data_IF_081078443383
#
_entry.id   IF_081078443383
#
_cell.length_a   1.000
_cell.length_b   1.000
_cell.length_c   1.000
_cell.angle_alpha   90.00
_cell.angle_beta   90.00
_cell.angle_gamma   90.00
#
_symmetry.space_group_name_H-M   'P 1'
#
loop_
_entity.id
_entity.type
_entity.pdbx_description
1 polymer ?
#
# COMPACT_ATOMS: atom_id res chain seq x y z
N UNK A 1 10.56 47.57 12.15
CA UNK A 1 9.48 47.64 11.30
C UNK A 1 8.24 46.96 11.30
N UNK A 2 7.11 46.91 11.26
CA UNK A 2 5.33 46.10 10.90
C UNK A 2 6.39 45.27 9.36
N UNK A 3 6.25 44.01 9.44
CA UNK A 3 6.70 43.38 8.15
C UNK A 3 5.69 43.60 7.26
N UNK A 4 6.33 44.20 5.52
CA UNK A 4 5.63 44.22 4.64
C UNK A 4 5.69 42.71 4.01
N UNK A 5 4.21 42.24 3.74
CA UNK A 5 4.09 41.49 2.93
C UNK A 5 2.93 40.86 3.00
N UNK A 6 2.59 39.41 2.94
CA UNK A 6 1.44 38.75 3.07
C UNK A 6 1.28 37.30 3.35
N UNK A 7 0.38 36.75 4.17
CA UNK A 7 0.31 35.42 4.25
C UNK A 7 -1.04 34.94 4.75
N UNK A 8 -0.63 33.50 4.82
CA UNK A 8 -2.39 32.82 5.01
C UNK A 8 -1.89 31.28 5.59
N UNK A 9 -2.49 31.22 6.49
CA UNK A 9 -2.72 29.56 7.77
C UNK A 9 -4.26 29.16 7.38
N UNK A 10 -3.99 28.05 7.08
CA UNK A 10 -4.45 26.38 6.59
C UNK A 10 -4.28 25.56 7.63
N UNK A 11 -5.33 24.77 8.35
CA UNK A 11 -4.79 23.30 9.30
C UNK A 11 -6.53 22.45 8.46
N UNK A 12 -6.13 21.12 8.94
CA UNK A 12 -7.33 20.38 7.91
C UNK A 12 -7.04 18.74 9.33
N UNK A 13 -7.75 18.37 9.58
CA UNK A 13 -7.94 17.10 10.11
C UNK A 13 -7.20 15.65 9.53
N UNK A 14 -6.93 15.93 8.26
CA UNK A 14 -6.89 14.76 7.07
C UNK A 14 -7.96 13.91 6.67
N UNK A 15 -8.11 12.96 6.63
CA UNK A 15 -9.00 11.77 6.35
C UNK A 15 -8.87 10.45 7.35
N UNK A 16 -7.92 10.23 7.72
CA UNK A 16 -7.45 9.33 8.53
C UNK A 16 -7.91 9.62 10.56
N UNK A 17 -7.30 11.08 10.80
CA UNK A 17 -7.25 11.64 12.00
C UNK A 17 -8.93 11.52 12.42
N UNK A 18 -8.88 11.27 13.73
CA UNK A 18 -10.59 11.62 14.18
C UNK A 18 -10.65 13.21 15.04
N UNK A 19 -9.51 13.74 15.00
CA UNK A 19 -9.33 15.09 15.71
C UNK A 19 -8.21 15.66 15.08
N UNK A 20 -8.24 16.92 14.84
CA UNK A 20 -6.99 17.94 14.81
C UNK A 20 -6.14 17.90 15.91
N UNK A 21 -4.82 18.19 16.19
CA UNK A 21 -3.79 18.09 16.83
C UNK A 21 -2.52 18.80 16.93
N UNK A 22 -2.60 19.56 15.17
CA UNK A 22 -1.92 20.45 14.73
C UNK A 22 -2.63 21.90 15.27
N UNK A 23 -1.45 22.90 15.45
CA UNK A 23 -2.45 24.15 15.96
C UNK A 23 -1.13 24.99 14.83
N UNK A 24 -1.60 25.91 14.00
CA UNK A 24 -1.34 27.49 13.59
C UNK A 24 -1.30 28.72 13.52
N UNK A 25 -0.28 29.55 13.45
CA UNK A 25 -0.53 31.04 13.44
C UNK A 25 -0.09 31.61 12.51
N UNK A 26 -0.91 32.51 11.58
CA UNK A 26 -0.33 34.06 10.67
C UNK A 26 -0.44 35.17 11.54
N UNK A 27 0.44 35.83 11.73
CA UNK A 27 0.36 37.59 12.28
C UNK A 27 0.80 38.20 11.75
N UNK A 28 0.93 39.42 12.05
CA UNK A 28 1.63 40.69 11.14
C UNK A 28 3.45 40.14 11.21
N UNK A 29 3.95 39.98 12.30
CA UNK A 29 4.74 39.47 11.97
C UNK A 29 5.78 38.47 12.49
N UNK A 30 4.78 37.59 12.97
CA UNK A 30 5.36 36.07 13.68
C UNK A 30 4.11 34.65 13.14
N UNK A 31 4.64 33.92 12.66
CA UNK A 31 4.13 32.09 11.59
C UNK A 31 4.90 31.91 12.72
N UNK A 32 3.86 30.81 12.60
CA UNK A 32 4.34 29.66 13.40
C UNK A 32 3.30 28.11 12.87
N UNK A 33 3.82 27.24 13.19
CA UNK A 33 3.12 25.80 12.66
C UNK A 33 3.63 24.57 14.29
N UNK A 34 2.52 23.88 14.46
CA UNK A 34 2.85 23.38 15.84
C UNK A 34 2.27 21.99 15.42
N UNK A 35 2.96 20.74 15.31
CA UNK A 35 2.28 19.64 14.97
C UNK A 35 2.42 18.73 16.77
N UNK A 36 0.69 18.58 17.12
CA UNK A 36 0.71 18.05 18.16
C UNK A 36 0.86 16.40 18.61
N UNK A 37 1.43 16.05 19.37
CA UNK A 37 1.55 14.31 19.86
C UNK A 37 1.08 14.27 20.90
N UNK A 38 0.82 12.79 21.35
CA UNK A 38 0.71 12.45 22.82
C UNK A 38 -0.66 11.52 22.53
N UNK A 39 -0.79 10.55 23.68
CA UNK A 39 -2.36 10.05 23.63
C UNK A 39 -3.45 10.96 24.16
N UNK A 40 -4.81 10.33 23.92
CA UNK A 40 -5.66 11.15 23.93
C UNK A 40 -5.95 12.52 23.87
N UNK A 41 -6.41 13.29 24.75
CA UNK A 41 -6.40 14.61 24.13
C UNK A 41 -4.93 15.18 24.42
N UNK A 42 -3.76 15.16 24.38
CA UNK A 42 -2.57 15.44 24.81
C UNK A 42 -2.11 16.59 23.82
N UNK A 43 -2.28 15.84 22.55
CA UNK A 43 -1.37 16.69 21.41
C UNK A 43 -2.15 17.99 20.70
N UNK A 44 -3.58 18.07 20.96
CA UNK A 44 -4.40 19.22 20.53
C UNK A 44 -4.14 20.73 21.63
N UNK A 45 -4.04 19.52 23.23
CA UNK A 45 -3.40 20.65 24.39
C UNK A 45 -2.09 21.45 23.80
N UNK A 46 -1.25 20.34 23.91
CA UNK A 46 0.08 20.98 23.61
C UNK A 46 0.54 21.69 22.60
N UNK A 47 0.38 21.86 21.20
CA UNK A 47 0.05 22.96 20.25
C UNK A 47 -0.32 24.11 20.05
N UNK A 48 -1.85 24.22 21.02
CA UNK A 48 -2.14 24.93 21.39
C UNK A 48 -1.46 25.98 22.13
N UNK A 49 -0.99 25.43 23.37
CA UNK A 49 -0.23 26.14 24.21
C UNK A 49 0.57 26.98 23.75
N UNK A 50 1.25 25.95 22.60
CA UNK A 50 2.76 26.39 22.02
C UNK A 50 2.46 28.04 21.43
N UNK A 51 1.12 27.76 20.60
CA UNK A 51 0.47 28.55 19.97
C UNK A 51 0.78 29.88 20.76
N UNK A 52 -0.45 29.76 21.55
CA UNK A 52 -1.10 30.82 22.22
C UNK A 52 0.01 31.92 23.28
N UNK A 53 1.48 30.65 23.61
CA UNK A 53 2.48 31.10 24.53
C UNK A 53 2.83 31.70 23.89
N UNK A 54 3.32 31.84 22.13
CA UNK A 54 3.85 32.78 20.73
C UNK A 54 3.02 34.09 20.62
N UNK A 55 2.16 33.52 20.47
CA UNK A 55 0.86 34.84 19.86
C UNK A 55 1.67 36.05 20.46
N UNK A 56 1.78 36.35 21.58
CA UNK A 56 2.63 38.22 22.17
C UNK A 56 3.55 38.24 21.36
N UNK A 57 4.49 37.45 20.72
CA UNK A 57 5.46 37.75 20.33
C UNK A 57 5.12 38.24 18.55
N UNK A 58 3.97 38.48 17.98
CA UNK A 58 3.53 39.16 16.97
C UNK A 58 3.51 40.42 16.87
N UNK A 59 4.81 40.96 17.44
CA UNK A 59 5.36 42.97 17.84
C UNK A 59 6.48 43.03 16.74
N UNK A 60 7.04 44.04 16.46
CA UNK A 60 7.50 44.65 16.00
C UNK A 60 9.07 44.27 17.13
N UNK A 61 10.25 43.66 17.04
CA UNK A 61 11.32 43.87 17.96
C UNK A 61 12.69 44.63 17.50
N UNK A 62 13.43 45.71 18.31
CA UNK A 62 14.10 46.52 17.65
C UNK A 62 15.47 45.83 17.12
N UNK A 63 15.32 44.74 16.64
CA UNK A 63 16.89 43.58 16.49
C UNK A 63 16.38 42.21 16.04
N UNK A 64 17.11 41.56 15.09
CA UNK A 64 17.27 40.16 14.68
C UNK A 64 17.49 39.32 16.15
N UNK A 65 18.69 39.76 16.57
CA UNK A 65 18.95 39.14 18.46
C UNK A 65 17.81 39.33 19.21
N UNK A 66 17.44 39.90 19.30
CA UNK A 66 16.30 40.44 20.49
C UNK A 66 15.25 39.42 20.22
N UNK A 67 14.56 39.17 18.83
CA UNK A 67 13.86 38.19 18.45
C UNK A 67 14.04 36.55 18.67
N UNK A 68 15.34 36.81 18.20
CA UNK A 68 16.06 34.96 18.36
C UNK A 68 16.24 34.84 20.32
N UNK A 69 16.35 35.45 20.57
CA UNK A 69 16.42 35.23 21.86
C UNK A 69 15.41 34.87 22.64
N UNK A 70 13.79 36.01 22.42
CA UNK A 70 12.72 35.86 22.89
C UNK A 70 12.33 34.89 22.73
N UNK A 71 12.08 34.36 21.42
CA UNK A 71 11.82 33.13 20.67
C UNK A 71 12.03 31.91 20.96
N UNK A 72 13.99 31.79 21.48
CA UNK A 72 14.02 30.31 21.93
C UNK A 72 13.48 30.67 23.53
N UNK A 73 13.48 31.45 24.29
CA UNK A 73 13.32 31.43 25.66
C UNK A 73 11.49 31.30 25.87
N UNK A 74 10.68 32.15 25.04
CA UNK A 74 9.46 31.65 25.43
C UNK A 74 9.38 29.92 24.93
N UNK A 75 9.57 29.16 23.42
CA UNK A 75 9.69 28.25 23.81
C UNK A 75 9.94 27.01 25.11
N UNK A 76 11.49 27.37 25.44
CA UNK A 76 11.93 26.83 26.50
C UNK A 76 10.60 26.73 27.61
N UNK A 77 10.33 28.29 27.71
CA UNK A 77 9.31 28.74 29.33
C UNK A 77 7.92 27.53 28.67
N UNK A 78 7.35 27.40 27.37
CA UNK A 78 6.41 26.36 27.05
C UNK A 78 6.78 25.21 27.95
N UNK A 79 8.06 24.50 27.44
CA UNK A 79 8.38 23.34 28.22
C UNK A 79 7.67 23.40 29.45
N UNK A 80 8.19 24.46 30.22
CA UNK A 80 7.88 24.76 31.79
C UNK A 80 6.54 24.31 32.26
N UNK A 81 5.62 25.23 31.09
CA UNK A 81 4.10 25.20 31.26
C UNK A 81 3.25 23.97 30.82
N UNK A 82 4.00 23.08 29.96
CA UNK A 82 3.22 22.13 29.97
C UNK A 82 4.03 20.91 30.82
N UNK A 83 4.69 20.74 31.53
CA UNK A 83 5.02 19.74 32.49
C UNK A 83 4.24 20.58 33.88
N UNK A 84 3.69 21.60 34.04
CA UNK A 84 3.00 22.21 35.40
C UNK A 84 1.63 21.75 34.90
N UNK A 85 1.52 21.77 33.38
CA UNK A 85 0.21 21.54 32.83
C UNK A 85 -0.12 19.83 32.99
N UNK A 86 0.98 19.07 32.19
CA UNK A 86 0.64 17.54 33.38
C UNK A 86 0.59 16.93 34.89
N UNK A 87 1.40 18.03 35.79
CA UNK A 87 1.36 18.00 37.23
C UNK A 87 0.04 18.22 37.52
N UNK A 88 -0.81 19.02 37.28
CA UNK A 88 -2.04 19.16 37.29
C UNK A 88 -3.82 18.43 36.48
N UNK A 89 -3.36 18.30 35.18
CA UNK A 89 -3.88 16.77 34.93
C UNK A 89 -2.81 16.05 34.22
N UNK A 90 -2.76 14.67 35.36
CA UNK A 90 -1.72 13.62 34.96
C UNK A 90 -2.52 12.94 33.92
N UNK A 91 -3.73 13.06 33.30
CA UNK A 91 -4.41 12.67 31.90
C UNK A 91 -3.75 13.02 30.82
N UNK A 92 -2.90 14.02 30.78
CA UNK A 92 -2.26 14.28 29.77
C UNK A 92 -1.15 14.17 29.59
N UNK A 93 -0.44 13.28 30.57
CA UNK A 93 0.87 12.45 30.47
C UNK A 93 1.26 11.79 29.45
N UNK A 94 2.67 12.42 28.81
CA UNK A 94 3.71 12.33 27.09
C UNK A 94 2.74 12.91 26.36
N UNK A 95 2.25 14.20 26.30
CA UNK A 95 1.93 15.25 25.43
C UNK A 95 3.30 15.99 24.92
N UNK A 96 3.18 16.38 23.56
CA UNK A 96 3.95 16.85 23.37
C UNK A 96 3.72 17.67 22.25
N UNK A 97 4.83 18.80 21.42
CA UNK A 97 4.45 19.06 20.41
C UNK A 97 5.91 19.90 19.37
N UNK A 98 5.49 19.56 18.41
CA UNK A 98 6.73 20.26 17.77
C UNK A 98 6.39 21.63 17.67
N UNK A 99 7.42 22.58 17.54
CA UNK A 99 6.98 24.08 16.94
C UNK A 99 8.25 24.30 15.70
N UNK A 100 7.70 25.08 14.87
CA UNK A 100 8.34 25.50 13.60
C UNK A 100 7.85 27.22 13.46
N UNK A 101 8.58 27.75 13.99
CA UNK A 101 8.58 29.93 13.45
C UNK A 101 9.18 30.28 13.40
N UNK A 102 8.76 31.39 12.58
CA UNK A 102 9.72 32.61 12.25
C UNK A 102 8.75 33.85 12.66
N UNK A 103 9.62 34.77 12.97
CA UNK A 103 9.33 36.22 13.26
C UNK A 103 10.07 37.07 12.06
N UNK A 104 9.84 38.03 11.73
CA UNK A 104 10.17 38.79 10.62
C UNK A 104 10.44 40.20 10.98
N UNK A 105 11.35 40.47 11.03
CA UNK A 105 12.18 41.94 12.15
C UNK A 105 13.04 42.38 10.20
N UNK A 106 12.24 43.63 10.09
CA UNK A 106 12.87 44.61 9.20
C UNK A 106 13.08 43.54 7.62
N UNK A 107 14.24 43.41 7.48
CA UNK A 107 14.87 42.48 5.76
C UNK A 107 15.44 41.28 6.69
N UNK A 108 14.84 40.61 8.02
CA UNK A 108 15.71 39.53 8.77
C UNK A 108 14.25 38.35 8.87
N UNK A 109 14.37 37.03 8.58
CA UNK A 109 13.42 36.03 8.94
C UNK A 109 14.37 35.69 10.00
N UNK A 110 13.77 35.43 11.48
CA UNK A 110 14.38 35.07 12.86
C UNK A 110 13.45 33.78 12.72
N UNK A 111 14.37 32.24 12.57
CA UNK A 111 13.96 31.28 12.63
C UNK A 111 14.07 30.69 14.24
N UNK A 112 13.07 29.88 14.76
CA UNK A 112 13.16 28.85 15.77
C UNK A 112 12.64 27.75 15.61
N UNK A 113 13.07 26.53 15.33
CA UNK A 113 12.76 25.30 15.58
C UNK A 113 13.38 23.82 16.40
N UNK A 114 11.76 23.47 16.71
CA UNK A 114 11.98 21.91 17.39
C UNK A 114 11.04 21.23 16.52
N UNK A 115 11.48 19.62 16.55
CA UNK A 115 10.59 18.43 16.02
C UNK A 115 10.94 18.35 14.34
N UNK A 116 10.02 17.95 13.73
CA UNK A 116 9.83 17.26 12.21
C UNK A 116 9.23 18.17 11.31
N UNK A 117 8.02 19.06 11.57
CA UNK A 117 7.78 20.32 11.24
C UNK A 117 8.59 20.97 10.33
N UNK A 118 8.92 21.43 8.93
CA UNK A 118 9.15 21.85 8.40
C UNK A 118 8.88 23.40 7.98
N UNK A 119 10.40 24.06 7.91
CA UNK A 119 10.62 25.57 7.44
C UNK A 119 11.06 25.25 5.31
N UNK A 120 10.59 25.65 4.89
CA UNK A 120 11.05 25.88 3.25
C UNK A 120 11.23 27.22 2.70
N UNK A 121 12.42 28.12 2.00
CA UNK A 121 11.90 28.86 1.34
C UNK A 121 11.79 28.43 -0.16
N UNK A 122 11.01 29.31 -0.78
CA UNK A 122 10.97 29.29 -1.98
C UNK A 122 11.76 30.64 -2.85
N UNK A 123 12.38 30.53 -3.15
CA UNK A 123 13.60 31.83 -4.23
C UNK A 123 13.69 31.54 -5.42
N UNK A 124 14.17 32.39 -6.39
CA UNK A 124 14.77 32.36 -7.53
C UNK A 124 14.56 31.09 -8.20
N UNK A 125 13.14 30.25 -7.98
CA UNK A 125 12.72 29.23 -9.02
C UNK A 125 12.80 27.81 -8.17
N UNK A 126 13.74 27.98 -6.71
CA UNK A 126 14.18 27.14 -6.24
C UNK A 126 13.47 26.46 -5.09
N UNK A 127 13.23 25.10 -4.51
CA UNK A 127 12.71 25.19 -3.00
C UNK A 127 14.05 24.56 -2.09
N UNK A 128 14.29 25.03 -0.77
CA UNK A 128 15.24 24.83 -0.12
C UNK A 128 14.66 24.62 1.03
N UNK A 129 14.88 23.27 1.94
CA UNK A 129 14.34 23.33 3.09
C UNK A 129 15.64 24.06 4.28
N UNK A 130 15.06 24.39 4.90
CA UNK A 130 15.48 25.36 6.10
C UNK A 130 15.84 25.28 7.24
N UNK A 131 14.99 24.33 7.58
CA UNK A 131 15.19 23.17 9.07
C UNK A 131 15.36 22.05 8.93
N UNK A 132 15.94 20.89 10.36
CA UNK A 132 16.36 19.81 9.79
C UNK A 132 16.07 19.15 10.78
N UNK A 133 15.08 18.36 10.08
CA UNK A 133 14.16 17.21 11.06
C UNK A 133 14.65 16.72 12.31
N UNK A 134 14.16 16.86 13.47
CA UNK A 134 14.55 16.15 14.48
C UNK A 134 14.09 14.82 14.42
N UNK A 135 14.46 14.04 13.66
CA UNK A 135 13.49 12.67 13.73
C UNK A 135 14.57 11.57 13.89
N UNK A 136 14.64 10.21 14.15
CA UNK A 136 15.54 9.16 14.07
C UNK A 136 15.86 9.05 12.64
N UNK A 137 14.53 9.13 11.92
CA UNK A 137 15.57 8.81 10.09
C UNK A 137 17.01 9.99 9.82
N UNK A 138 16.73 11.23 10.11
CA UNK A 138 17.37 12.13 9.68
C UNK A 138 18.71 11.31 10.29
N UNK A 139 18.96 11.32 11.83
CA UNK A 139 19.86 11.08 12.10
C UNK A 139 20.35 9.77 11.27
N UNK A 140 19.71 8.91 11.17
CA UNK A 140 20.43 7.45 10.26
C UNK A 140 20.73 8.52 8.93
N UNK A 141 20.41 9.12 8.20
CA UNK A 141 20.46 10.08 7.11
C UNK A 141 21.77 10.87 7.36
N UNK A 142 22.10 11.91 8.15
CA UNK A 142 22.98 12.04 9.20
C UNK A 142 24.47 11.18 9.13
N UNK A 143 24.22 10.29 9.90
CA UNK A 143 25.34 9.44 10.41
C UNK A 143 26.02 8.33 9.22
N UNK A 144 25.23 8.86 7.56
CA UNK A 144 25.47 8.04 6.54
C UNK A 144 24.73 6.69 6.39
N UNK A 145 23.75 6.05 7.21
CA UNK A 145 23.11 4.57 7.29
C UNK A 145 22.40 4.30 6.35
N UNK A 146 21.49 5.39 6.10
CA UNK A 146 21.10 5.44 5.02
C UNK A 146 20.26 6.97 4.19
N UNK A 147 19.47 6.47 3.19
CA UNK A 147 19.69 7.88 2.09
C UNK A 147 18.67 8.83 2.24
N UNK A 148 18.14 9.57 2.27
CA UNK A 148 17.28 10.90 1.78
C UNK A 148 15.96 9.86 1.70
N UNK A 149 16.30 9.71 0.32
CA UNK A 149 14.87 8.61 -0.49
C UNK A 149 14.74 7.00 0.71
N UNK A 150 15.79 6.24 1.52
CA UNK A 150 14.98 5.21 1.96
C UNK A 150 14.45 5.88 2.82
N UNK A 151 15.00 7.02 3.86
CA UNK A 151 14.01 7.86 4.92
C UNK A 151 12.83 7.75 4.97
N UNK A 152 12.50 8.59 3.27
CA UNK A 152 10.77 8.51 3.07
C UNK A 152 9.87 7.11 3.65
N UNK A 153 10.57 6.16 3.34
CA UNK A 153 10.22 4.77 3.36
C UNK A 153 10.50 4.01 4.74
N UNK A 154 10.90 4.65 5.40
CA UNK A 154 11.09 4.18 6.46
C UNK A 154 10.58 3.44 7.86
N UNK A 155 10.03 2.46 8.64
CA UNK A 155 9.14 2.21 9.21
C UNK A 155 9.04 2.79 10.54
N UNK A 156 10.17 3.47 11.24
CA UNK A 156 10.32 4.57 11.93
C UNK A 156 10.36 6.22 11.90
N UNK A 157 10.08 6.04 10.41
CA UNK A 157 10.35 7.82 10.11
C UNK A 157 9.76 9.18 10.91
N UNK A 158 8.37 8.56 11.34
CA UNK A 158 8.15 9.23 12.48
C UNK A 158 8.10 9.15 13.84
N UNK A 159 9.04 8.71 14.36
CA UNK A 159 9.95 8.63 15.49
C UNK A 159 10.84 10.11 15.64
N UNK A 160 10.25 10.82 16.32
CA UNK A 160 10.87 12.13 16.99
C UNK A 160 11.87 11.71 17.87
N UNK A 161 12.80 12.89 17.94
CA UNK A 161 13.77 12.88 18.46
C UNK A 161 14.71 13.81 19.42
N UNK A 162 13.81 15.21 19.04
CA UNK A 162 13.26 15.78 19.92
C UNK A 162 11.96 16.78 20.11
N UNK A 163 11.31 17.38 20.93
CA UNK A 163 10.20 17.31 21.32
C UNK A 163 9.83 18.55 22.26
N UNK A 164 8.56 19.37 21.92
CA UNK A 164 8.48 20.66 23.15
C UNK A 164 7.51 19.61 24.19
N UNK A 165 7.56 19.21 25.50
CA UNK A 165 6.59 18.31 26.02
C UNK A 165 6.85 18.05 27.55
N UNK A 166 6.11 17.33 28.37
CA UNK A 166 6.22 17.48 29.84
C UNK A 166 7.63 16.38 30.01
N UNK A 167 8.42 16.10 29.24
CA UNK A 167 9.61 15.00 29.62
C UNK A 167 10.84 16.06 30.15
N UNK A 168 11.24 16.83 29.63
CA UNK A 168 12.68 18.05 29.38
C UNK A 168 12.24 19.32 29.76
N UNK A 169 12.58 19.75 30.61
CA UNK A 169 12.20 21.56 31.31
C UNK A 169 13.03 22.08 30.57
N UNK A 170 13.90 21.57 29.83
CA UNK A 170 15.56 22.76 28.79
C UNK A 170 15.66 22.20 27.67
N UNK A 171 14.59 21.99 26.64
CA UNK A 171 14.80 21.55 25.39
C UNK A 171 15.58 22.68 24.96
N UNK A 172 16.76 21.96 23.60
CA UNK A 172 17.68 22.48 22.87
C UNK A 172 16.82 22.94 22.03
N UNK A 173 16.55 23.69 21.33
CA UNK A 173 15.78 24.66 20.37
C UNK A 173 16.68 25.41 19.11
N UNK A 174 16.48 24.90 17.78
CA UNK A 174 17.54 25.39 16.89
C UNK A 174 16.87 26.94 16.33
N UNK A 175 18.16 28.10 16.39
CA UNK A 175 17.77 29.25 16.03
C UNK A 175 18.83 29.89 14.79
N UNK A 176 18.30 30.25 14.02
CA UNK A 176 18.69 31.02 12.42
C UNK A 176 18.39 32.17 12.24
N UNK A 177 19.27 33.02 12.16
CA UNK A 177 18.46 34.77 11.56
C UNK A 177 19.02 34.41 9.81
N UNK A 178 18.33 34.84 8.95
CA UNK A 178 18.87 35.07 7.70
C UNK A 178 17.86 35.95 7.21
N UNK A 179 18.81 36.37 5.94
CA UNK A 179 17.85 37.95 5.21
C UNK A 179 17.08 37.44 4.47
N UNK A 180 16.06 37.99 4.35
CA UNK A 180 14.81 37.41 3.76
C UNK A 180 15.08 38.90 1.84
N UNK A 181 14.45 38.92 0.77
CA UNK A 181 14.72 39.76 -0.18
C UNK A 181 12.97 39.89 -0.65
N UNK A 182 12.31 40.80 -1.07
CA UNK A 182 11.15 41.46 -1.78
C UNK A 182 10.99 40.11 -3.02
N UNK A 183 9.89 38.83 -2.59
CA UNK A 183 9.84 38.30 -3.51
C UNK A 183 9.89 36.76 -3.33
N UNK A 184 10.61 36.83 -2.02
CA UNK A 184 10.74 35.76 -0.83
C UNK A 184 9.69 34.81 -0.74
N UNK A 185 9.05 33.41 -0.54
CA UNK A 185 8.12 33.14 -0.09
C UNK A 185 8.84 31.98 0.80
N UNK A 186 7.92 31.70 1.98
CA UNK A 186 8.27 30.90 3.19
C UNK A 186 7.00 29.99 3.35
N UNK A 187 7.52 29.22 3.55
CA UNK A 187 6.11 27.80 3.72
C UNK A 187 6.84 26.90 5.14
N UNK A 188 5.67 26.89 5.92
CA UNK A 188 5.62 26.53 7.22
C UNK A 188 4.90 25.06 7.04
N UNK A 189 4.95 23.82 7.37
CA UNK A 189 3.92 22.62 7.28
C UNK A 189 4.33 21.81 8.47
N UNK A 190 3.62 21.38 9.00
CA UNK A 190 3.61 19.61 9.97
C UNK A 190 3.95 18.63 8.83
N UNK A 191 4.32 17.49 9.59
CA UNK A 191 4.66 16.51 8.66
C UNK A 191 3.60 15.48 8.16
N UNK A 192 2.19 16.01 8.21
CA UNK A 192 1.04 15.45 7.21
C UNK A 192 1.23 16.34 5.64
N UNK A 193 1.85 17.68 5.27
CA UNK A 193 1.92 17.49 4.27
C UNK A 193 3.35 17.14 3.82
N UNK A 194 4.81 17.33 4.30
CA UNK A 194 6.03 16.77 3.73
C UNK A 194 5.78 15.13 3.30
N UNK A 195 5.08 14.56 4.79
CA UNK A 195 5.17 13.29 4.18
C UNK A 195 4.69 12.95 2.94
N UNK A 196 3.81 13.34 2.43
CA UNK A 196 2.56 13.10 1.18
C UNK A 196 2.95 13.68 0.31
N UNK A 197 3.42 14.99 0.31
CA UNK A 197 3.85 15.41 -0.99
C UNK A 197 5.15 15.94 -1.41
N UNK A 198 5.66 15.58 -2.02
CA UNK A 198 7.58 16.06 -2.31
C UNK A 198 7.41 17.28 -2.86
N UNK A 199 8.93 17.85 -3.14
CA UNK A 199 9.58 19.36 -2.97
C UNK A 199 8.92 19.71 -4.43
N UNK A 200 9.02 18.56 -5.30
CA UNK A 200 9.07 19.16 -6.85
C UNK A 200 7.33 19.21 -6.80
N UNK A 201 6.41 18.58 -5.86
CA UNK A 201 5.15 19.25 -6.57
C UNK A 201 4.51 20.52 -5.66
N UNK A 202 5.33 20.32 -4.39
CA UNK A 202 5.42 21.53 -3.74
C UNK A 202 6.12 23.24 -4.62
N UNK A 203 6.96 22.76 -5.02
CA UNK A 203 7.61 23.76 -6.37
C UNK A 203 6.79 24.22 -7.45
N UNK A 204 6.00 23.37 -8.15
CA UNK A 204 5.20 23.33 -8.87
C UNK A 204 3.67 24.22 -8.60
N UNK A 205 3.39 24.33 -7.26
CA UNK A 205 2.56 25.42 -7.02
C UNK A 205 3.13 26.37 -6.10
N UNK A 206 3.73 26.62 -5.32
CA UNK A 206 4.63 27.73 -5.38
C UNK A 206 5.16 28.38 -6.30
N UNK A 207 5.59 27.78 -7.35
CA UNK A 207 5.79 28.87 -9.12
C UNK A 207 4.71 29.19 -9.20
N UNK A 208 3.69 29.13 -9.09
CA UNK A 208 2.55 29.87 -9.58
C UNK A 208 2.04 31.59 -9.44
N UNK A 209 2.93 32.19 -8.25
CA UNK A 209 2.63 33.27 -7.97
C UNK A 209 1.43 33.51 -7.15
N UNK A 210 0.43 32.91 -7.28
CA UNK A 210 -0.80 32.74 -6.58
C UNK A 210 -0.89 33.29 -5.43
N UNK A 211 -1.65 33.83 -4.80
CA UNK A 211 -2.08 34.85 -3.61
C UNK A 211 -1.75 33.49 -2.35
N UNK A 212 -1.19 33.62 -0.83
CA UNK A 212 -0.87 33.00 -0.21
C UNK A 212 -1.98 31.90 0.12
N UNK A 213 -2.94 32.36 0.44
CA UNK A 213 -4.34 31.31 0.53
C UNK A 213 -4.64 30.66 -0.66
N UNK A 214 -4.45 31.37 -1.54
CA UNK A 214 -4.73 30.00 -3.02
C UNK A 214 -3.62 29.19 -2.78
N UNK A 215 -2.17 29.64 -2.08
CA UNK A 215 -1.29 28.97 -2.42
C UNK A 215 -1.46 27.48 -1.70
N UNK A 216 -1.94 27.89 -0.02
CA UNK A 216 -2.30 27.37 1.07
C UNK A 216 -3.34 26.16 0.36
N UNK A 217 -4.44 26.20 -0.11
CA UNK A 217 -5.74 25.85 -0.61
C UNK A 217 -5.23 24.54 -1.47
N UNK A 218 -4.04 25.21 -2.42
CA UNK A 218 -3.38 23.70 -3.59
C UNK A 218 -2.83 22.70 -3.23
N UNK A 219 -2.02 23.29 -1.63
CA UNK A 219 -0.96 22.51 -0.97
C UNK A 219 -1.97 21.30 -0.35
N UNK A 220 -2.64 22.00 0.46
CA UNK A 220 -3.55 20.69 1.24
C UNK A 220 -4.61 20.37 0.49
N UNK A 221 -4.91 20.78 -0.74
CA UNK A 221 -5.42 19.50 -1.53
C UNK A 221 -4.76 18.91 -2.24
N UNK A 222 -3.88 18.98 -2.61
CA UNK A 222 -2.38 18.12 -3.27
C UNK A 222 -2.43 17.32 -1.79
N UNK A 223 -2.07 17.00 -0.33
CA UNK A 223 -1.98 16.61 0.72
C UNK A 223 -3.62 15.44 0.85
N UNK A 224 -4.34 16.23 0.76
CA UNK A 224 -6.11 15.48 0.84
C UNK A 224 -5.89 14.21 -0.46
N UNK A 225 -5.74 14.92 -1.77
CA UNK A 225 -5.57 14.18 -3.05
C UNK A 225 -4.70 12.74 -2.68
N UNK A 226 -3.33 13.03 -2.19
CA UNK A 226 -2.45 11.91 -1.49
C UNK A 226 -2.61 11.64 -0.42
N UNK A 227 -4.06 11.06 -0.10
CA UNK A 227 -4.72 10.55 1.07
C UNK A 227 -4.47 11.61 2.49
N UNK A 228 -3.73 12.11 2.75
CA UNK A 228 -4.07 13.28 4.40
C UNK A 228 -3.92 11.94 5.32
N UNK A 229 -3.21 11.03 5.73
CA UNK A 229 -3.47 10.06 7.10
C UNK A 229 -3.19 10.87 8.17
N UNK A 230 -2.06 12.04 8.31
CA UNK A 230 -1.99 12.60 9.05
C UNK A 230 -3.05 14.31 9.25
N UNK A 231 -2.55 14.68 10.02
CA UNK A 231 -3.35 16.41 10.15
C UNK A 231 -2.23 17.09 9.38
N UNK A 232 -3.09 17.94 9.00
CA UNK A 232 -2.36 18.78 7.93
C UNK A 232 -1.98 20.57 7.97
N UNK A 233 -1.64 20.75 8.00
CA UNK A 233 -1.01 22.49 8.41
C UNK A 233 -0.08 22.98 7.53
N UNK A 234 -0.58 23.89 7.18
CA UNK A 234 0.45 24.93 6.25
C UNK A 234 0.11 26.58 6.46
N UNK A 235 1.48 27.09 6.67
CA UNK A 235 1.50 28.74 6.32
C UNK A 235 1.95 29.10 5.29
N UNK A 236 1.92 29.81 4.63
CA UNK A 236 2.70 30.87 3.67
C UNK A 236 2.62 32.06 3.75
N UNK A 237 4.66 32.52 3.61
CA UNK A 237 4.48 33.76 3.96
C UNK A 237 5.20 34.28 2.39
N UNK A 238 4.66 35.72 2.26
CA UNK A 238 5.05 36.55 0.85
C UNK A 238 6.19 37.35 1.09
N UNK A 239 6.93 37.72 1.19
CA UNK A 239 8.19 38.53 1.82
C UNK A 239 7.77 40.25 0.33
N UNK A 240 7.06 41.38 0.86
CA UNK A 240 7.10 42.35 -0.16
C UNK A 240 5.99 41.66 -0.55
N UNK A 241 5.76 42.49 -2.26
CA UNK A 241 5.40 41.62 -3.23
C UNK A 241 3.55 42.42 -3.89
N UNK A 242 3.63 42.17 -4.70
CA UNK A 242 2.28 42.76 -5.82
C UNK A 242 0.56 42.59 -5.10
N UNK A 243 0.36 41.59 -3.88
CA UNK A 243 -0.21 41.66 -3.22
C UNK A 243 -0.68 41.81 -1.94
N UNK A 244 -0.51 43.67 -1.66
CA UNK A 244 -0.78 43.69 -0.32
C UNK A 244 -2.05 43.28 0.09
N UNK A 245 -1.57 42.56 1.43
CA UNK A 245 -2.89 42.21 2.47
C UNK A 245 -2.60 43.37 3.67
N UNK A 246 -3.94 43.80 3.26
CA UNK A 246 -4.53 44.44 4.54
C UNK A 246 -4.97 43.48 5.57
N UNK A 247 -3.96 43.51 6.22
CA UNK A 247 -3.84 42.84 8.07
C UNK A 247 -4.93 42.44 8.57
N UNK A 248 -6.40 41.46 8.09
CA UNK A 248 -7.50 41.02 8.36
C UNK A 248 -7.84 40.70 9.75
N UNK A 249 -7.13 41.20 10.85
CA UNK A 249 -6.57 40.41 11.94
C UNK A 249 -5.60 39.35 11.98
N UNK A 250 -4.77 38.58 12.87
CA UNK A 250 -4.20 37.32 12.64
C UNK A 250 -4.89 36.55 12.32
N UNK A 251 -4.72 35.38 12.00
CA UNK A 251 -4.93 33.89 11.62
C UNK A 251 -4.76 32.88 12.71
N UNK A 252 -5.38 32.18 13.67
CA UNK A 252 -5.32 30.85 14.37
C UNK A 252 -5.84 29.94 13.79
N UNK A 253 -5.42 28.37 12.87
CA UNK A 253 -5.56 27.51 12.83
C UNK A 253 -5.41 26.53 13.81
N UNK A 254 -6.05 24.98 13.51
CA UNK A 254 -6.14 23.97 14.07
C UNK A 254 -6.69 24.31 15.51
N UNK A 255 -6.24 23.32 16.24
CA UNK A 255 -6.34 23.14 18.05
C UNK A 255 -6.77 24.62 18.51
N UNK A 256 -5.83 25.19 18.10
CA UNK A 256 -5.50 26.65 18.66
C UNK A 256 -6.87 27.61 18.65
N UNK A 257 -7.23 27.24 17.37
CA UNK A 257 -8.70 27.99 16.93
C UNK A 257 -9.42 27.88 17.32
N UNK A 258 -9.65 27.32 18.69
CA UNK A 258 -11.27 26.80 19.42
C UNK A 258 -11.06 26.64 20.87
N UNK A 259 -10.43 27.56 21.67
CA UNK A 259 -9.88 27.94 22.87
C UNK A 259 -10.89 27.37 23.87
N UNK A 260 -11.99 26.93 23.79
CA UNK A 260 -13.53 26.89 24.87
C UNK A 260 -13.50 25.03 24.82
N UNK A 261 -12.61 24.39 23.23
CA UNK A 261 -12.85 22.73 23.19
C UNK A 261 -12.29 22.21 24.03
N UNK A 262 -10.79 22.13 24.45
CA UNK A 262 -10.37 20.80 25.90
C UNK A 262 -11.26 20.88 26.76
N UNK A 263 -12.06 19.63 26.18
CA UNK A 263 -13.11 18.77 27.30
C UNK A 263 -12.16 17.77 27.04
N UNK A 264 -11.18 17.00 27.86
CA UNK A 264 -11.17 15.80 28.32
C UNK A 264 -12.53 14.96 28.44
N UNK A 265 -13.15 14.13 27.52
CA UNK A 265 -14.15 13.40 27.48
C UNK A 265 -13.97 12.44 28.44
N UNK A 266 -15.34 12.29 29.60
CA UNK A 266 -14.65 11.40 30.31
C UNK A 266 -15.30 9.95 29.74
N UNK A 267 -14.51 8.87 30.17
CA UNK A 267 -14.07 7.70 29.51
C UNK A 267 -15.37 6.84 30.14
N UNK A 268 -16.57 6.94 29.17
CA UNK A 268 -17.89 5.98 29.06
C UNK A 268 -16.93 4.39 28.59
N UNK A 269 -17.29 4.01 29.38
CA UNK A 269 -17.01 2.47 29.28
C UNK A 269 -18.20 1.75 28.52
N UNK A 270 -18.43 1.46 27.67
CA UNK A 270 -19.11 0.90 26.29
C UNK A 270 -19.04 0.02 25.88
N UNK A 271 -19.73 -0.89 25.20
CA UNK A 271 -19.70 -2.07 24.26
C UNK A 271 -18.25 -2.90 24.26
N UNK A 272 -18.11 -3.76 25.06
CA UNK A 272 -17.84 -5.34 24.65
C UNK A 272 -18.58 -5.72 23.41
N UNK A 273 -18.13 -5.74 22.32
CA UNK A 273 -18.54 -6.53 20.86
C UNK A 273 -18.27 -5.68 20.01
N UNK A 274 -16.81 -5.48 19.34
CA UNK A 274 -16.39 -5.81 18.08
C UNK A 274 -15.18 -5.97 18.15
N UNK A 275 -14.81 -6.63 16.36
CA UNK A 275 -13.38 -6.37 15.71
C UNK A 275 -11.85 -7.46 16.17
N UNK A 276 -12.44 -8.74 16.01
CA UNK A 276 -11.18 -9.32 16.44
C UNK A 276 -10.05 -9.32 15.13
N UNK A 277 -10.41 -8.56 14.14
CA UNK A 277 -9.49 -8.98 12.54
C UNK A 277 -8.73 -7.93 12.66
N UNK A 278 -8.52 -7.06 13.28
CA UNK A 278 -7.26 -6.07 13.57
C UNK A 278 -5.98 -6.06 14.28
N UNK A 279 -4.69 -5.94 13.88
CA UNK A 279 -3.87 -5.69 14.56
C UNK A 279 -3.58 -4.47 15.43
N UNK A 280 -4.66 -4.13 16.62
CA UNK A 280 -4.39 -2.76 17.23
C UNK A 280 -3.02 -2.66 17.56
N UNK A 281 -2.75 -1.39 16.50
CA UNK A 281 -1.21 -1.15 16.78
C UNK A 281 -0.95 -0.27 17.97
N UNK A 282 0.12 -0.97 18.74
CA UNK A 282 -0.18 -0.80 20.49
C UNK A 282 0.87 0.32 20.39
N UNK A 283 0.86 1.58 19.72
CA UNK A 283 1.52 2.93 19.22
C UNK A 283 0.86 3.92 20.30
N UNK A 284 -0.25 3.58 21.02
CA UNK A 284 -0.76 4.47 22.28
C UNK A 284 0.03 4.73 23.69
N UNK A 285 0.75 3.86 23.47
CA UNK A 285 1.37 3.78 25.12
C UNK A 285 2.96 3.83 24.73
N UNK A 286 3.54 4.13 23.79
CA UNK A 286 5.35 3.71 24.09
C UNK A 286 5.60 5.30 24.46
N UNK A 287 6.36 5.82 25.34
CA UNK A 287 6.76 6.99 25.37
C UNK A 287 7.42 8.02 24.27
N UNK A 288 6.69 9.14 24.13
CA UNK A 288 7.36 9.73 23.36
C UNK A 288 8.49 10.70 23.26
N UNK A 289 9.30 10.08 23.93
CA UNK A 289 10.70 10.61 24.08
C UNK A 289 11.60 9.08 24.25
N UNK A 290 13.06 9.33 23.72
CA UNK A 290 13.89 8.31 23.55
C UNK A 290 15.12 8.51 23.45
N UNK A 291 15.87 8.92 24.47
CA UNK A 291 17.47 9.30 24.95
C UNK A 291 17.94 7.94 24.69
N UNK A 292 19.05 8.16 23.24
CA UNK A 292 19.88 6.69 23.46
C UNK A 292 21.14 7.11 23.90
N UNK A 293 21.25 6.39 25.01
CA UNK A 293 22.36 5.60 25.22
C UNK A 293 23.16 4.49 24.29
N UNK A 294 24.54 4.85 23.79
CA UNK A 294 25.36 3.88 22.55
C UNK A 294 24.41 2.49 22.50
N UNK A 295 24.37 2.04 24.01
CA UNK A 295 23.97 0.48 24.10
C UNK A 295 22.65 0.41 23.81
N UNK A 296 21.55 1.30 23.79
CA UNK A 296 20.02 1.01 23.29
C UNK A 296 20.33 0.61 21.77
N UNK A 297 20.89 1.59 20.77
CA UNK A 297 21.22 1.84 19.79
C UNK A 297 21.43 0.17 19.15
N UNK A 298 22.63 -0.20 19.87
CA UNK A 298 22.90 -1.97 19.56
C UNK A 298 21.59 -2.77 19.85
N UNK A 299 20.81 -2.47 20.97
CA UNK A 299 20.15 -3.63 21.27
C UNK A 299 19.03 -3.55 20.28
N UNK A 300 18.20 -2.57 19.54
CA UNK A 300 17.04 -2.39 18.50
C UNK A 300 17.44 -2.82 17.44
N UNK A 301 19.00 -2.37 17.29
CA UNK A 301 19.82 -3.39 15.66
C UNK A 301 19.73 -4.62 16.06
N UNK A 302 19.83 -5.47 17.16
CA UNK A 302 20.28 -6.76 17.32
C UNK A 302 18.71 -6.93 17.41
N UNK A 303 17.20 -6.63 17.99
CA UNK A 303 15.89 -7.05 18.06
C UNK A 303 15.21 -6.89 16.73
N UNK A 304 15.57 -5.82 15.54
CA UNK A 304 14.80 -6.05 14.61
C UNK A 304 15.69 -7.02 13.37
N UNK A 305 17.17 -7.23 13.91
CA UNK A 305 18.04 -8.17 12.71
C UNK A 305 17.16 -9.83 13.24
N UNK A 306 17.33 -9.87 14.30
CA UNK A 306 16.12 -11.19 15.14
C UNK A 306 14.44 -11.24 14.43
N UNK A 307 14.05 -10.04 14.23
CA UNK A 307 13.27 -9.51 13.49
C UNK A 307 12.93 -10.32 12.22
N UNK A 308 13.86 -10.11 11.51
CA UNK A 308 13.82 -10.17 9.97
C UNK A 308 14.49 -11.10 9.80
N UNK A 309 15.53 -12.43 10.88
CA UNK A 309 15.74 -13.79 10.42
C UNK A 309 14.30 -14.52 10.73
N UNK A 310 13.82 -14.42 11.82
CA UNK A 310 12.59 -14.95 12.09
C UNK A 310 11.46 -14.90 10.48
N UNK A 311 10.86 -13.78 10.03
CA UNK A 311 10.78 -13.64 9.02
C UNK A 311 11.25 -14.38 8.01
N UNK A 312 12.51 -14.49 7.51
CA UNK A 312 12.71 -15.54 6.21
C UNK A 312 13.11 -16.76 6.49
N UNK A 313 13.21 -17.25 8.39
CA UNK A 313 12.78 -18.71 8.49
C UNK A 313 11.31 -18.94 8.12
N UNK A 314 10.45 -17.83 8.41
CA UNK A 314 9.22 -18.41 8.18
C UNK A 314 8.76 -18.52 6.86
N UNK A 315 9.50 -17.89 6.20
CA UNK A 315 8.89 -17.64 4.54
C UNK A 315 9.91 -19.38 3.93
N UNK A 316 11.44 -19.39 4.36
CA UNK A 316 11.26 -20.72 3.99
C UNK A 316 10.85 -21.81 4.10
N UNK A 317 10.36 -21.90 5.36
CA UNK A 317 9.25 -22.97 6.27
C UNK A 317 8.03 -23.30 5.23
N UNK A 318 7.57 -22.28 5.08
CA UNK A 318 6.46 -21.73 4.22
C UNK A 318 6.81 -22.31 2.83
N UNK A 319 7.73 -21.94 2.05
CA UNK A 319 8.09 -22.95 0.93
C UNK A 319 8.51 -24.16 0.65
N UNK A 320 8.75 -24.85 1.71
CA UNK A 320 9.52 -25.97 2.16
C UNK A 320 7.90 -26.98 2.07
N UNK A 321 7.05 -26.45 3.34
CA UNK A 321 5.77 -26.67 3.08
C UNK A 321 5.38 -27.00 1.85
N UNK A 322 4.63 -25.88 1.15
CA UNK A 322 4.85 -25.84 -0.19
C UNK A 322 4.87 -27.27 -1.49
N UNK A 323 6.27 -26.99 -1.39
CA UNK A 323 6.73 -28.00 -2.24
C UNK A 323 6.42 -28.98 -1.43
N UNK A 324 6.22 -29.91 -0.59
CA UNK A 324 6.10 -31.09 0.35
C UNK A 324 4.48 -31.05 -0.31
N UNK A 325 4.18 -30.49 -0.04
CA UNK A 325 2.26 -30.61 -0.80
C UNK A 325 2.20 -31.20 -2.24
N UNK A 326 3.00 -29.80 -3.08
CA UNK A 326 3.14 -30.49 -4.62
C UNK A 326 3.78 -31.89 -4.72
N UNK A 327 4.81 -32.09 -4.27
CA UNK A 327 5.43 -33.50 -3.96
C UNK A 327 4.06 -34.66 -3.68
N UNK A 328 3.65 -34.60 -2.73
CA UNK A 328 2.50 -35.05 -2.07
C UNK A 328 1.89 -35.10 -3.04
N UNK A 329 1.17 -34.51 -3.59
CA UNK A 329 -0.04 -34.66 -4.65
C UNK A 329 0.55 -35.68 -5.96
N UNK A 330 1.58 -34.89 -6.69
CA UNK A 330 2.34 -35.51 -7.55
C UNK A 330 2.65 -36.91 -7.70
N UNK A 331 3.11 -37.30 -6.57
CA UNK A 331 3.01 -38.74 -5.85
C UNK A 331 1.51 -39.81 -5.60
N UNK A 332 0.69 -39.07 -5.11
CA UNK A 332 -0.40 -39.38 -5.03
C UNK A 332 -0.98 -39.83 -6.86
N UNK A 333 -1.06 -38.45 -7.04
CA UNK A 333 -1.76 -38.68 -8.53
C UNK A 333 -0.82 -39.86 -9.62
N UNK A 334 0.44 -40.25 -9.69
CA UNK A 334 1.46 -40.98 -10.04
C UNK A 334 1.46 -42.55 -10.25
N UNK A 335 0.70 -42.85 -8.64
CA UNK A 335 0.33 -44.08 -7.64
C UNK A 335 -1.16 -44.09 -8.61
N UNK A 336 -1.71 -43.52 -8.54
CA UNK A 336 -3.26 -43.43 -8.98
C UNK A 336 -3.16 -43.96 -10.10
N UNK A 337 -2.47 -43.16 -11.41
CA UNK A 337 -2.38 -43.75 -12.63
C UNK A 337 -1.81 -44.87 -12.66
N UNK A 338 -1.47 -45.32 -12.36
CA UNK A 338 -0.52 -46.54 -12.39
C UNK A 338 -1.74 -47.76 -12.02
N UNK A 339 -2.87 -47.43 -11.57
CA UNK A 339 -3.89 -48.15 -11.22
C UNK A 339 -4.60 -48.36 -11.96
N UNK A 340 -4.62 -47.82 -13.51
CA UNK A 340 -5.62 -47.87 -14.40
C UNK A 340 -4.60 -48.70 -15.55
N UNK A 341 -5.83 -49.10 -16.26
CA UNK A 341 -5.30 -50.15 -18.13
C UNK A 341 -6.84 -49.45 -18.81
N UNK A 342 -6.34 -49.63 -20.15
CA UNK A 342 -7.05 -49.43 -21.26
C UNK A 342 -6.28 -50.77 -22.39
N UNK A 343 -7.18 -50.79 -22.70
CA UNK A 343 -7.03 -51.81 -24.50
C UNK A 343 -7.35 -50.42 -25.54
N UNK A 344 -6.44 -50.12 -26.44
CA UNK A 344 -5.97 -49.77 -27.63
C UNK A 344 -5.87 -49.68 -28.98
N UNK A 345 -5.63 -49.51 -29.70
CA UNK A 345 -4.95 -49.75 -31.13
C UNK A 345 -3.41 -49.55 -31.37
N UNK A 346 -2.33 -49.80 -31.13
CA UNK A 346 -0.86 -49.69 -31.46
C UNK A 346 -0.58 -50.38 -33.57
N UNK A 347 -0.46 -49.16 -34.26
CA UNK A 347 0.20 -48.99 -35.38
C UNK A 347 -0.91 -50.44 -36.08
N UNK A 348 -0.69 -51.42 -35.93
CA UNK A 348 -1.07 -52.83 -36.85
C UNK A 348 -1.78 -53.96 -35.83
N UNK A 349 -1.60 -53.85 -34.26
CA UNK A 349 -2.31 -54.34 -33.10
C UNK A 349 -2.83 -54.26 -32.25
N UNK A 350 -4.35 -54.78 -31.61
CA UNK A 350 -4.74 -54.88 -30.64
C UNK A 350 -3.58 -54.86 -28.94
N UNK A 351 -3.26 -53.65 -28.18
CA UNK A 351 -2.98 -53.75 -27.36
C UNK A 351 -2.89 -52.91 -26.25
N UNK A 352 -3.05 -53.44 -24.88
CA UNK A 352 -3.21 -53.29 -23.70
C UNK A 352 -1.96 -52.21 -22.84
N UNK A 353 -2.44 -51.13 -22.27
CA UNK A 353 -1.64 -50.10 -22.19
C UNK A 353 -1.93 -49.81 -20.62
N UNK A 354 -1.38 -49.93 -19.70
CA UNK A 354 -0.67 -49.41 -18.48
C UNK A 354 -0.60 -47.87 -18.32
N UNK A 355 -1.36 -46.99 -17.33
CA UNK A 355 -1.61 -45.54 -17.63
C UNK A 355 -3.05 -45.03 -18.18
N UNK A 356 -2.83 -44.09 -17.80
CA UNK A 356 -4.09 -42.92 -17.96
C UNK A 356 -3.78 -42.35 -19.83
N UNK A 357 -5.26 -42.34 -20.45
CA UNK A 357 -5.53 -41.49 -21.40
C UNK A 357 -5.41 -40.48 -21.70
N UNK A 358 -4.29 -39.40 -21.08
CA UNK A 358 -3.85 -38.40 -21.41
C UNK A 358 -2.74 -38.08 -21.35
N UNK A 359 -2.55 -36.89 -22.60
CA UNK A 359 -0.86 -36.56 -22.54
C UNK A 359 -0.58 -35.43 -22.32
N UNK A 360 0.46 -35.01 -21.24
CA UNK A 360 0.79 -33.71 -20.63
C UNK A 360 1.74 -33.45 -21.62
N UNK A 361 1.24 -32.59 -22.67
CA UNK A 361 2.48 -32.12 -23.66
C UNK A 361 3.08 -32.88 -24.50
N UNK A 362 4.56 -33.02 -24.17
CA UNK A 362 5.48 -34.19 -24.96
C UNK A 362 5.57 -35.35 -23.98
N UNK A 363 4.67 -35.23 -22.62
CA UNK A 363 4.78 -36.75 -22.18
C UNK A 363 3.32 -37.82 -22.03
N UNK A 364 3.53 -38.84 -22.47
CA UNK A 364 2.80 -40.07 -22.28
C UNK A 364 2.26 -40.10 -21.05
N UNK A 365 1.02 -39.83 -20.32
CA UNK A 365 0.68 -41.05 -19.12
C UNK A 365 0.09 -42.64 -19.05
N UNK A 366 0.71 -42.84 -20.40
CA UNK A 366 0.94 -44.26 -20.53
C UNK A 366 1.51 -45.09 -21.40
N UNK A 367 2.00 -46.21 -20.90
CA UNK A 367 3.14 -47.13 -21.75
C UNK A 367 2.10 -48.63 -22.17
N UNK A 368 3.10 -48.68 -23.12
CA UNK A 368 2.37 -50.58 -23.56
C UNK A 368 2.16 -51.64 -22.37
N UNK A 369 1.91 -52.18 -22.22
CA UNK A 369 1.88 -53.20 -21.29
C UNK A 369 2.11 -54.82 -21.79
N UNK A 370 0.95 -55.11 -22.79
CA UNK A 370 1.24 -56.40 -23.42
C UNK A 370 0.07 -55.96 -24.73
N UNK A 371 0.99 -56.73 -25.92
CA UNK A 371 0.68 -57.16 -27.08
C UNK A 371 -0.22 -58.56 -27.11
N UNK A 372 -1.83 -57.79 -27.71
CA UNK A 372 -2.61 -59.71 -27.55
C UNK A 372 -2.16 -60.18 -28.92
N UNK A 373 -1.31 -59.40 -30.37
CA UNK A 373 -0.98 -60.31 -31.26
C UNK A 373 -2.12 -60.20 -32.16
N UNK A 374 -3.56 -60.06 -32.05
CA UNK A 374 -4.74 -59.63 -32.48
C UNK A 374 -4.72 -58.82 -33.61
N UNK A 375 -4.57 -58.80 -35.13
CA UNK A 375 -4.48 -57.46 -36.09
C UNK A 375 -5.39 -56.57 -36.04
N UNK A 376 -5.42 -55.49 -36.07
CA UNK A 376 -6.78 -54.68 -36.44
C UNK A 376 -7.47 -54.93 -37.62
N UNK A 377 -6.99 -55.29 -38.60
CA UNK A 377 -7.55 -56.27 -39.97
C UNK A 377 -8.36 -56.88 -39.78
N UNK A 378 -8.42 -57.74 -38.47
CA UNK A 378 -9.24 -59.03 -38.51
C UNK A 378 -10.08 -58.59 -37.36
N UNK A 379 -10.32 -57.38 -36.67
CA UNK A 379 -11.35 -56.67 -36.13
C UNK A 379 -12.68 -56.78 -36.95
N UNK A 380 -13.79 -56.51 -36.43
CA UNK A 380 -15.24 -56.55 -37.02
C UNK A 380 -15.36 -54.94 -37.11
N UNK A 381 -15.93 -53.81 -37.64
CA UNK A 381 -15.62 -52.48 -37.78
C UNK A 381 -16.33 -51.89 -36.65
N UNK A 382 -17.09 -52.51 -35.88
CA UNK A 382 -17.47 -52.44 -34.26
C UNK A 382 -16.05 -52.06 -33.32
N UNK A 383 -15.71 -53.20 -33.25
CA UNK A 383 -14.68 -53.82 -32.33
C UNK A 383 -13.48 -52.74 -32.50
N UNK A 384 -13.35 -53.04 -33.83
CA UNK A 384 -12.42 -52.12 -34.48
C UNK A 384 -12.37 -50.33 -33.77
N UNK A 385 -13.72 -49.65 -34.37
CA UNK A 385 -13.68 -48.58 -33.78
C UNK A 385 -14.23 -48.05 -32.31
N UNK A 386 -13.95 -49.28 -31.30
CA UNK A 386 -14.04 -49.54 -30.46
C UNK A 386 -12.92 -49.02 -29.88
N UNK A 387 -11.48 -49.88 -29.92
CA UNK A 387 -9.97 -50.41 -29.69
C UNK A 387 -9.34 -49.01 -30.25
N UNK A 388 -9.70 -48.34 -31.47
CA UNK A 388 -9.51 -47.49 -32.05
C UNK A 388 -9.45 -45.81 -31.37
N UNK A 389 -10.91 -46.11 -30.47
CA UNK A 389 -11.54 -45.25 -29.36
C UNK A 389 -11.06 -45.08 -27.77
N UNK A 390 -9.82 -46.59 -28.09
CA UNK A 390 -9.56 -47.32 -26.15
C UNK A 390 -10.75 -47.40 -25.84
N UNK A 391 -10.83 -48.83 -24.78
CA UNK A 391 -11.54 -49.15 -23.86
C UNK A 391 -11.05 -49.13 -22.73
N UNK A 392 -11.23 -48.88 -21.52
CA UNK A 392 -11.18 -47.95 -20.61
C UNK A 392 -11.26 -49.91 -19.65
N UNK A 393 -10.26 -50.25 -18.95
CA UNK A 393 -10.26 -51.46 -18.11
C UNK A 393 -10.28 -51.00 -16.28
N UNK A 394 -10.51 -51.61 -15.74
CA UNK A 394 -10.60 -51.38 -14.17
C UNK A 394 -9.46 -52.17 -13.21
N UNK A 395 -8.67 -53.11 -13.92
CA UNK A 395 -7.75 -53.72 -14.36
C UNK A 395 -7.08 -54.76 -14.78
N UNK A 396 -5.67 -55.11 -15.14
CA UNK A 396 -5.30 -56.33 -15.90
C UNK A 396 -5.77 -57.29 -16.18
N UNK A 397 -6.82 -57.99 -15.42
CA UNK A 397 -7.69 -58.62 -15.46
C UNK A 397 -8.79 -58.23 -16.30
N UNK A 398 -9.22 -57.22 -15.53
CA UNK A 398 -10.64 -56.62 -16.69
C UNK A 398 -10.21 -56.38 -18.22
N UNK A 399 -8.78 -55.90 -18.46
CA UNK A 399 -8.50 -56.01 -19.38
C UNK A 399 -8.17 -56.96 -20.69
N UNK A 400 -7.47 -58.25 -20.13
CA UNK A 400 -7.62 -59.58 -20.52
C UNK A 400 -8.80 -59.90 -20.89
N UNK A 401 -9.55 -59.68 -20.17
CA UNK A 401 -11.16 -60.17 -20.21
C UNK A 401 -11.89 -59.28 -21.40
N UNK A 402 -11.62 -58.26 -21.94
CA UNK A 402 -11.56 -57.15 -22.90
C UNK A 402 -11.28 -58.04 -24.23
N UNK A 403 -10.63 -58.00 -24.53
CA UNK A 403 -9.31 -59.11 -25.46
C UNK A 403 -9.39 -60.30 -25.94
N UNK A 404 -9.97 -60.83 -24.60
CA UNK A 404 -10.53 -62.66 -24.84
C UNK A 404 -11.98 -62.15 -25.74
N UNK A 405 -12.29 -61.46 -25.21
CA UNK A 405 -14.11 -60.95 -25.77
C UNK A 405 -14.05 -60.31 -26.95
N UNK A 406 -13.15 -59.41 -27.66
CA UNK A 406 -12.57 -59.24 -28.57
C UNK A 406 -11.92 -60.08 -29.64
N UNK A 407 -11.43 -61.04 -29.13
CA UNK A 407 -10.81 -62.90 -30.29
C UNK A 407 -11.84 -63.62 -30.08
N UNK A 408 -12.58 -63.68 -29.35
CA UNK A 408 -13.63 -64.35 -29.49
C UNK A 408 -14.82 -64.05 -30.53
N UNK A 409 -14.65 -63.05 -31.13
CA UNK A 409 -16.07 -62.03 -31.99
C UNK A 409 -14.88 -61.81 -33.58
N UNK A 410 -14.28 -62.57 -33.48
CA UNK A 410 -13.31 -62.92 -35.14
C UNK A 410 -13.97 -63.42 -35.74
N UNK A 411 -14.04 -63.29 -37.11
CA UNK A 411 -15.06 -63.75 -37.95
C UNK A 411 -14.42 -64.70 -38.55
N UNK A 412 -14.87 -66.22 -38.72
CA UNK A 412 -14.27 -67.78 -38.98
C UNK A 412 -13.95 -67.75 -40.05
N UNK A 413 -12.83 -68.12 -40.37
CA UNK A 413 -12.20 -68.34 -41.77
C UNK A 413 -13.42 -69.36 -42.84
N UNK A 414 -13.89 -68.15 -43.93
CA UNK A 414 -14.80 -69.28 -45.40
C UNK A 414 -13.81 -69.53 -45.93
N UNK A 415 -13.52 -71.01 -46.17
CA UNK A 415 -12.83 -72.11 -46.64
C UNK A 415 -13.11 -72.19 -48.21
N UNK A 416 -12.19 -72.13 -49.04
CA UNK A 416 -12.69 -71.46 -50.66
C UNK A 416 -13.52 -72.44 -51.60
N UNK A 417 -14.35 -71.93 -51.96
CA UNK A 417 -15.58 -73.10 -52.43
C UNK A 417 -15.49 -73.08 -54.11
N UNK A 418 -14.73 -74.22 -54.39
CA UNK A 418 -14.30 -74.48 -56.00
C UNK A 418 -15.74 -74.43 -56.69
N UNK A 419 -16.23 -73.76 -57.87
CA UNK A 419 -17.48 -73.83 -58.71
C UNK A 419 -17.19 -74.72 -59.58
N UNK A 420 -18.28 -75.49 -60.02
CA UNK A 420 -18.50 -76.08 -61.42
C UNK A 420 -19.82 -76.27 -61.79
N UNK A 421 -19.98 -76.39 -63.27
CA UNK A 421 -21.27 -75.12 -63.84
C UNK A 421 -22.39 -76.04 -63.60
N UNK A 422 -23.21 -75.38 -64.01
CA UNK A 422 -24.97 -75.80 -64.47
C UNK A 422 -25.35 -74.31 -65.84
N UNK A 423 -25.62 -75.20 -67.10
CA UNK A 423 -26.19 -74.68 -68.23
C UNK A 423 -27.04 -73.97 -68.42
N UNK A 424 -27.81 -72.92 -68.84
CA UNK A 424 -28.74 -72.55 -70.12
C UNK A 424 -30.30 -72.83 -69.24
N UNK A 425 -31.30 -71.89 -69.48
CA UNK A 425 -31.87 -71.08 -70.72
C UNK A 425 -32.99 -70.40 -70.06
N UNK A 426 -34.02 -69.42 -71.21
CA UNK A 426 -33.58 -68.54 -71.12
C UNK A 426 -34.46 -67.26 -71.03
N UNK A 427 -33.97 -65.75 -71.17
CA UNK A 427 -35.62 -64.72 -71.08
C UNK A 427 -36.64 -65.00 -71.58
N UNK A 428 -37.74 -64.33 -71.50
CA UNK A 428 -38.42 -62.50 -71.48
C UNK A 428 -38.61 -61.91 -70.13
N UNK A 429 -39.14 -61.09 -70.25
CA UNK A 429 -38.05 -59.60 -70.75
C UNK A 429 -39.63 -58.59 -70.34
N UNK A 430 -38.74 -56.91 -70.49
CA UNK A 430 -39.66 -56.08 -70.11
C UNK A 430 -39.92 -55.57 -69.09
N UNK A 431 -40.22 -54.27 -68.28
CA UNK A 431 -40.10 -53.02 -68.85
C UNK A 431 -39.80 -52.00 -68.07
N UNK A 432 -39.13 -50.77 -68.43
CA UNK A 432 -39.54 -49.03 -68.20
C UNK A 432 -39.41 -48.79 -66.52
N UNK A 433 -38.52 -48.27 -65.99
CA UNK A 433 -38.63 -46.96 -64.74
C UNK A 433 -40.09 -46.45 -64.74
N UNK A 434 -40.31 -45.55 -63.83
CA UNK A 434 -40.40 -44.37 -63.63
C UNK A 434 -39.56 -43.73 -62.15
N UNK A 435 -39.57 -42.82 -61.89
CA UNK A 435 -39.10 -41.76 -60.64
C UNK A 435 -39.83 -40.17 -60.65
N UNK A 436 -40.05 -39.77 -60.13
CA UNK A 436 -39.59 -39.71 -58.61
C UNK A 436 -40.95 -38.81 -57.72
N UNK A 437 -40.75 -37.98 -56.54
CA UNK A 437 -41.20 -37.14 -55.50
C UNK A 437 -42.07 -38.06 -54.33
N UNK A 438 -42.09 -37.36 -53.26
CA UNK A 438 -42.03 -36.53 -52.53
C UNK A 438 -41.56 -35.79 -51.63
N UNK A 439 -41.54 -34.49 -50.65
CA UNK A 439 -41.92 -33.71 -50.36
C UNK A 439 -41.54 -32.40 -49.49
N UNK A 440 -41.80 -31.28 -49.79
CA UNK A 440 -41.62 -29.89 -48.61
C UNK A 440 -41.34 -30.34 -46.72
N UNK A 441 -41.40 -29.54 -46.22
CA UNK A 441 -41.97 -28.22 -46.18
C UNK A 441 -41.25 -27.02 -46.13
N UNK A 442 -41.90 -25.90 -46.32
CA UNK A 442 -41.50 -24.57 -45.39
C UNK A 442 -41.39 -24.44 -44.53
N UNK A 443 -40.42 -23.64 -43.79
CA UNK A 443 -40.78 -22.01 -43.31
C UNK A 443 -39.41 -20.92 -42.98
N UNK A 444 -39.34 -20.00 -43.49
CA UNK A 444 -38.81 -18.93 -43.05
C UNK A 444 -38.99 -17.54 -42.69
N UNK A 445 -38.89 -16.58 -42.28
CA UNK A 445 -38.08 -15.92 -40.83
C UNK A 445 -38.98 -15.23 -40.13
N UNK A 446 -38.58 -14.78 -39.05
CA UNK A 446 -39.27 -13.38 -38.49
C UNK A 446 -37.57 -13.10 -37.32
N UNK A 447 -37.10 -11.77 -37.08
CA UNK A 447 -37.50 -10.60 -37.43
C UNK A 447 -37.76 -9.45 -36.29
N UNK A 448 -36.19 -9.04 -36.17
CA UNK A 448 -35.88 -7.64 -35.14
C UNK A 448 -36.71 -8.22 -33.89
N UNK A 449 -36.16 -6.98 -32.84
CA UNK A 449 -35.34 -6.22 -32.79
C UNK A 449 -35.34 -5.48 -31.35
N UNK A 450 -34.09 -4.77 -30.51
CA UNK A 450 -34.38 -4.53 -29.25
C UNK A 450 -33.18 -4.66 -28.67
#
# INVERSE_FOLDING_TARGET
>A
MVFEGSSAAISHTGKVRSNNQDSGYAGSNLFVVADGMGGHAGGDVASSVAVHKLEPLDRAFETPQAAEIELRETIQDTAGDLIQLVTRQPELAGLGTTVSAIAMVDEWAVIAHIGDSRIYLYRDDELTQITTDHSFVQRLVDSGRITPEEARYHPRRSVLMRVLGDMDPNPEVDTFIMQTRPGDRWLLCSDGLSGVVDEQHMTKVLRRDEAPARTADALLKQALDGGAPDNVTIVIVDVGGKHPAFLAAPSIVGSASNPEGVRVPAVTRSSLTSGWLHPRSQAANEPSHFEPDSDYLEELIAEDRRRARRRRIGAIVGIVLLVGVIVAGFTIFYNWTQTRYFVGADTDSVVIYEGVQANLGPISLSEPFEDSGIALTELTEANRAAVERTITAHSLEHAREIVERIAADLPAEETPYTPTPRTSTPTPGISSLPAPVPTGPTQTPDGGEG
#
